data_IF_732853463528
#
_entry.id   IF_732853463528
#
_cell.length_a   1.000
_cell.length_b   1.000
_cell.length_c   1.000
_cell.angle_alpha   90.00
_cell.angle_beta   90.00
_cell.angle_gamma   90.00
#
_symmetry.space_group_name_H-M   'P 1'
#
loop_
_entity.id
_entity.type
_entity.pdbx_description
1 polymer ?
#
# COMPACT_ATOMS: atom_id res chain seq x y z
N UNK A 1 -14.32 6.37 20.94
CA UNK A 1 -14.12 7.36 19.66
C UNK A 1 -15.33 6.63 18.81
N UNK A 2 -16.17 7.44 18.27
CA UNK A 2 -17.23 7.10 17.31
C UNK A 2 -17.24 6.48 16.10
N UNK A 3 -17.98 5.92 15.46
CA UNK A 3 -17.93 5.09 14.27
C UNK A 3 -18.63 5.72 13.34
N UNK A 4 -17.75 6.65 12.01
CA UNK A 4 -18.77 7.68 11.04
C UNK A 4 -20.36 6.90 10.34
N UNK A 5 -21.02 7.95 10.72
CA UNK A 5 -22.77 7.50 10.58
C UNK A 5 -23.03 6.59 9.17
N UNK A 6 -21.66 6.62 8.31
CA UNK A 6 -22.49 6.14 6.86
C UNK A 6 -21.50 4.75 7.33
N UNK A 7 -20.65 4.66 8.12
CA UNK A 7 -20.15 3.41 8.46
C UNK A 7 -20.84 2.36 9.09
N UNK A 8 -21.58 2.73 9.83
CA UNK A 8 -22.10 1.81 11.21
C UNK A 8 -23.08 0.91 10.45
N UNK A 9 -23.99 1.31 9.47
CA UNK A 9 -24.46 -0.33 8.70
C UNK A 9 -23.51 -1.29 8.53
N UNK A 10 -22.31 -1.21 8.16
CA UNK A 10 -21.19 -2.50 7.91
C UNK A 10 -20.72 -2.69 8.98
N UNK A 11 -21.24 -2.48 10.14
CA UNK A 11 -20.67 -2.81 11.29
C UNK A 11 -20.54 -4.58 11.77
N UNK A 12 -22.04 -5.32 10.91
CA UNK A 12 -22.18 -6.26 11.36
C UNK A 12 -21.60 -7.20 10.25
N UNK A 13 -21.17 -7.04 9.64
CA UNK A 13 -20.30 -7.71 8.38
C UNK A 13 -18.81 -7.59 8.93
N UNK A 14 -18.23 -7.05 9.73
CA UNK A 14 -16.67 -7.24 10.07
C UNK A 14 -16.78 -8.60 10.96
N UNK A 15 -15.49 -9.35 10.85
CA UNK A 15 -15.95 -10.44 11.18
C UNK A 15 -14.74 -10.46 12.57
N UNK A 16 -15.25 -9.56 13.57
CA UNK A 16 -14.96 -9.13 14.76
C UNK A 16 -15.19 -10.34 15.54
N UNK A 17 -16.23 -11.32 15.64
CA UNK A 17 -16.17 -12.56 16.29
C UNK A 17 -15.77 -14.07 15.69
N UNK A 18 -15.17 -13.72 14.75
CA UNK A 18 -14.35 -14.70 14.02
C UNK A 18 -13.32 -15.05 14.29
N UNK A 19 -12.50 -16.19 13.60
CA UNK A 19 -11.22 -16.44 14.30
C UNK A 19 -10.22 -15.08 13.37
N UNK A 20 -9.22 -14.66 13.96
CA UNK A 20 -8.35 -14.20 13.27
C UNK A 20 -7.45 -14.73 12.15
N UNK A 21 -7.77 -13.90 10.89
CA UNK A 21 -7.09 -14.15 9.82
C UNK A 21 -5.91 -15.41 9.71
N UNK A 22 -4.99 -14.39 10.58
CA UNK A 22 -3.62 -15.08 10.78
C UNK A 22 -3.53 -16.28 11.38
N UNK A 23 -4.26 -17.22 12.29
CA UNK A 23 -4.63 -17.99 12.66
C UNK A 23 -4.63 -19.28 11.91
N UNK A 24 -5.00 -19.03 10.79
CA UNK A 24 -5.54 -19.69 9.23
C UNK A 24 -5.19 -19.43 8.05
N UNK A 25 -3.98 -19.39 7.84
CA UNK A 25 -3.42 -18.47 6.48
C UNK A 25 -3.86 -18.91 5.47
N UNK A 26 -4.13 -20.05 5.48
CA UNK A 26 -4.11 -21.22 4.34
C UNK A 26 -5.73 -20.73 3.90
N UNK A 27 -6.67 -21.21 4.75
CA UNK A 27 -8.04 -20.98 4.77
C UNK A 27 -8.29 -19.37 4.38
N UNK A 28 -7.60 -18.42 5.07
CA UNK A 28 -8.31 -17.18 4.65
C UNK A 28 -7.40 -16.79 3.26
N UNK A 29 -6.33 -17.49 2.96
CA UNK A 29 -5.74 -16.98 1.28
C UNK A 29 -6.91 -17.30 0.66
N UNK A 30 -7.37 -19.06 0.56
CA UNK A 30 -8.71 -19.36 -0.09
C UNK A 30 -9.74 -18.94 -0.18
N UNK A 31 -10.38 -18.54 1.10
CA UNK A 31 -11.61 -17.81 1.17
C UNK A 31 -11.17 -16.26 0.45
N UNK A 32 -10.10 -15.51 0.68
CA UNK A 32 -9.38 -14.61 -0.33
C UNK A 32 -10.00 -14.77 -1.77
N UNK A 33 -9.43 -15.57 -2.45
CA UNK A 33 -9.20 -16.23 -3.84
C UNK A 33 -11.24 -16.20 -4.22
N UNK A 34 -11.70 -17.09 -3.52
CA UNK A 34 -12.76 -17.79 -3.85
C UNK A 34 -13.37 -16.26 -4.16
N UNK A 35 -13.70 -15.22 -3.09
CA UNK A 35 -13.77 -13.95 -3.00
C UNK A 35 -13.29 -13.01 -3.99
N UNK A 36 -12.32 -13.16 -4.73
CA UNK A 36 -11.91 -12.48 -5.80
C UNK A 36 -12.47 -12.95 -7.35
N UNK A 37 -12.58 -14.20 -7.73
CA UNK A 37 -13.09 -15.03 -8.25
C UNK A 37 -14.90 -14.70 -8.55
N UNK A 38 -15.55 -14.76 -7.45
CA UNK A 38 -16.76 -14.95 -7.31
C UNK A 38 -17.14 -13.22 -7.65
N UNK A 39 -16.11 -12.31 -8.24
CA UNK A 39 -16.45 -10.76 -8.10
C UNK A 39 -15.58 -10.18 -8.93
N UNK A 40 -15.25 -10.47 -10.19
CA UNK A 40 -14.16 -10.05 -11.13
C UNK A 40 -14.30 -8.78 -11.07
N UNK A 41 -13.19 -8.03 -11.18
CA UNK A 41 -12.66 -6.55 -11.41
C UNK A 41 -13.17 -5.89 -12.58
N UNK A 42 -13.48 -4.80 -12.40
CA UNK A 42 -13.75 -4.43 -13.82
C UNK A 42 -12.63 -4.02 -14.62
N UNK A 43 -12.29 -4.15 -15.90
CA UNK A 43 -11.33 -4.05 -16.26
C UNK A 43 -11.37 -3.24 -17.58
N UNK A 44 -12.67 -2.69 -17.87
CA UNK A 44 -12.68 -1.75 -19.08
C UNK A 44 -11.40 -0.32 -18.97
N UNK A 45 -11.31 -0.09 -20.15
CA UNK A 45 -11.00 1.14 -19.63
C UNK A 45 -9.03 0.90 -19.67
N UNK A 46 -8.64 -0.35 -19.19
CA UNK A 46 -7.22 -0.79 -18.89
C UNK A 46 -6.85 -1.87 -19.39
N UNK A 47 -5.49 -2.25 -19.80
CA UNK A 47 -5.10 -3.75 -20.66
C UNK A 47 -3.90 -3.93 -19.43
N UNK A 48 -3.54 -4.89 -19.20
CA UNK A 48 -2.69 -5.75 -18.49
C UNK A 48 -1.59 -6.48 -19.16
N UNK A 49 -0.37 -6.48 -18.52
CA UNK A 49 0.54 -7.58 -19.16
C UNK A 49 1.16 -7.89 -18.06
N UNK A 50 1.51 -9.30 -17.76
CA UNK A 50 2.04 -9.86 -16.69
C UNK A 50 4.08 -10.04 -17.32
N UNK A 51 5.04 -9.92 -16.56
CA UNK A 51 6.44 -9.93 -16.51
C UNK A 51 6.88 -10.72 -15.47
N UNK A 52 7.72 -11.74 -15.66
CA UNK A 52 8.53 -12.21 -14.76
C UNK A 52 10.18 -11.84 -15.15
N UNK A 53 10.45 -11.51 -13.95
CA UNK A 53 11.72 -10.50 -13.45
C UNK A 53 12.80 -11.52 -12.53
N UNK A 54 13.47 -11.98 -12.88
CA UNK A 54 14.62 -13.23 -12.86
C UNK A 54 15.28 -12.50 -11.09
N UNK A 55 14.85 -13.29 -10.42
CA UNK A 55 16.11 -13.20 -8.72
C UNK A 55 17.43 -13.94 -8.79
N UNK A 56 18.31 -13.38 -8.19
CA UNK A 56 19.27 -14.24 -8.27
C UNK A 56 19.07 -15.64 -7.80
N UNK A 57 18.29 -16.46 -7.40
CA UNK A 57 18.63 -17.57 -6.51
C UNK A 57 18.02 -18.78 -7.80
N UNK A 58 17.51 -18.17 -8.99
CA UNK A 58 16.95 -19.00 -9.78
C UNK A 58 15.50 -18.81 -10.09
N UNK A 59 14.77 -18.24 -9.19
CA UNK A 59 13.07 -17.55 -9.22
C UNK A 59 12.84 -16.62 -9.68
N UNK A 60 11.60 -16.47 -9.99
CA UNK A 60 11.20 -15.35 -10.34
C UNK A 60 10.31 -14.48 -9.71
N UNK A 61 10.40 -13.30 -9.60
CA UNK A 61 9.05 -11.93 -9.68
C UNK A 61 8.68 -12.09 -10.62
N UNK A 62 7.01 -12.39 -10.29
CA UNK A 62 5.85 -11.75 -10.76
C UNK A 62 5.61 -10.32 -11.01
N UNK A 63 5.57 -9.32 -11.72
CA UNK A 63 4.67 -8.00 -11.43
C UNK A 63 3.72 -7.89 -12.93
N UNK A 64 2.65 -7.21 -12.44
CA UNK A 64 1.55 -7.17 -13.65
C UNK A 64 2.12 -5.73 -14.13
N UNK A 65 2.25 -5.26 -15.36
CA UNK A 65 1.88 -3.84 -15.78
C UNK A 65 0.28 -3.59 -16.02
N UNK A 66 0.05 -2.84 -15.63
CA UNK A 66 -1.54 -2.22 -15.92
C UNK A 66 -1.65 -0.67 -17.00
N UNK A 67 -1.85 -0.52 -17.98
CA UNK A 67 -1.92 0.76 -18.21
C UNK A 67 -3.09 1.52 -19.02
N UNK A 68 -3.56 3.04 -19.26
CA UNK A 68 -4.91 2.83 -19.51
C UNK A 68 -4.94 1.95 -21.32
N UNK A 69 -6.37 2.00 -21.33
CA UNK A 69 -6.23 1.60 -22.50
C UNK A 69 -6.73 2.98 -23.34
N UNK A 70 -5.95 3.56 -24.41
CA UNK A 70 -6.33 4.43 -25.29
C UNK A 70 -6.94 4.44 -26.36
N UNK A 71 -7.56 5.57 -27.02
CA UNK A 71 -7.87 5.51 -28.12
C UNK A 71 -6.85 5.07 -29.40
N UNK A 72 -6.84 5.14 -30.74
CA UNK A 72 -6.26 3.94 -31.38
C UNK A 72 -4.92 4.41 -31.70
N UNK A 73 -4.03 5.45 -30.98
CA UNK A 73 -2.72 5.88 -30.62
C UNK A 73 -2.05 5.53 -29.91
N UNK A 74 -2.40 4.99 -28.40
CA UNK A 74 -1.96 4.99 -27.42
C UNK A 74 -1.74 6.01 -26.39
N UNK A 75 -2.29 7.32 -26.60
CA UNK A 75 -2.02 8.44 -26.04
C UNK A 75 -3.53 8.66 -25.19
N UNK A 76 -3.57 9.34 -23.98
CA UNK A 76 -4.90 9.07 -23.49
C UNK A 76 -5.06 10.87 -24.37
N UNK A 77 -6.91 11.10 -25.02
CA UNK A 77 -7.12 12.01 -25.74
C UNK A 77 -7.17 13.24 -24.91
N UNK A 78 -6.00 14.14 -24.67
CA UNK A 78 -6.68 15.58 -24.16
C UNK A 78 -5.65 15.80 -22.99
N UNK A 79 -4.37 14.70 -22.26
CA UNK A 79 -3.73 14.22 -21.54
C UNK A 79 -2.31 14.91 -22.02
N UNK A 80 -2.23 16.28 -21.66
CA UNK A 80 -0.27 16.98 -21.56
C UNK A 80 -0.30 16.59 -20.58
N UNK A 81 0.87 15.53 -21.10
CA UNK A 81 1.86 14.51 -20.43
C UNK A 81 2.69 14.85 -19.64
N UNK A 82 3.12 16.01 -20.00
CA UNK A 82 3.86 17.31 -19.40
C UNK A 82 5.09 16.70 -19.55
N UNK A 83 5.78 15.90 -20.31
CA UNK A 83 6.74 15.23 -21.14
C UNK A 83 7.22 15.51 -22.28
N UNK A 84 8.30 16.14 -22.26
CA UNK A 84 8.64 16.35 -24.09
C UNK A 84 8.57 14.95 -24.90
N UNK A 85 8.37 14.03 -24.59
CA UNK A 85 8.87 12.71 -25.08
C UNK A 85 7.49 11.87 -24.75
N UNK A 86 6.12 12.03 -24.67
CA UNK A 86 4.92 11.69 -24.37
C UNK A 86 4.96 10.67 -22.93
N UNK A 87 5.90 10.53 -22.58
CA UNK A 87 6.42 8.97 -21.65
C UNK A 87 5.34 9.49 -20.10
N UNK A 88 4.88 8.45 -19.75
CA UNK A 88 3.68 8.75 -18.46
C UNK A 88 4.61 8.29 -17.33
N UNK A 89 4.06 8.74 -16.05
CA UNK A 89 4.18 8.40 -14.87
C UNK A 89 4.07 7.24 -14.67
N UNK A 90 4.90 6.46 -13.48
CA UNK A 90 4.55 5.20 -12.94
C UNK A 90 4.34 5.20 -11.91
N UNK A 91 3.50 3.79 -11.57
CA UNK A 91 3.15 3.84 -9.66
C UNK A 91 3.36 2.67 -9.17
N UNK A 92 4.03 2.14 -8.87
CA UNK A 92 3.90 0.90 -7.95
C UNK A 92 3.57 0.19 -7.00
N UNK A 93 2.21 -0.67 -7.13
CA UNK A 93 1.66 -0.64 -5.87
C UNK A 93 1.75 -2.13 -5.32
N UNK A 94 1.83 -2.00 -4.26
CA UNK A 94 2.62 -3.12 -3.12
C UNK A 94 1.07 -3.29 -2.21
N UNK A 95 0.65 -4.60 -2.79
CA UNK A 95 -1.07 -4.62 -1.86
C UNK A 95 -0.31 -5.16 -0.21
N UNK A 96 -1.24 -4.92 0.44
CA UNK A 96 -2.21 -5.23 1.55
C UNK A 96 -2.38 -6.54 1.90
N UNK A 97 -2.36 -7.17 3.29
CA UNK A 97 -2.93 -7.85 3.81
C UNK A 97 -1.38 -8.61 4.50
N UNK A 98 -0.66 -7.88 5.10
CA UNK A 98 -0.36 -8.12 6.56
C UNK A 98 1.16 -9.44 6.25
N UNK A 99 1.73 -8.54 5.02
CA UNK A 99 2.68 -9.31 4.19
C UNK A 99 2.85 -10.99 4.17
N UNK A 100 1.24 -11.63 4.26
CA UNK A 100 0.64 -12.64 4.66
C UNK A 100 -0.27 -13.44 3.60
N UNK A 101 -1.00 -12.61 3.50
CA UNK A 101 -2.31 -12.72 2.75
C UNK A 101 -2.08 -11.60 1.31
N UNK A 102 -3.24 -11.88 0.32
CA UNK A 102 -3.40 -10.20 -0.49
C UNK A 102 -3.00 -10.65 -1.78
N UNK A 103 -2.54 -12.38 -2.69
CA UNK A 103 -2.50 -11.91 -3.80
C UNK A 103 -3.33 -11.52 -4.44
N UNK A 104 -3.45 -10.94 -5.46
CA UNK A 104 -4.69 -10.95 -6.61
C UNK A 104 -4.12 -11.79 -7.25
N UNK A 105 -5.75 -12.43 -8.61
CA UNK A 105 -5.92 -12.62 -9.45
C UNK A 105 -5.01 -12.14 -10.81
N UNK A 106 -4.86 -12.81 -11.98
CA UNK A 106 -4.08 -12.24 -13.09
C UNK A 106 -5.17 -11.07 -13.97
N UNK A 107 -4.63 -9.74 -13.81
CA UNK A 107 -5.41 -8.96 -14.38
C UNK A 107 -6.71 -8.14 -13.01
N UNK A 108 -6.87 -8.49 -11.97
CA UNK A 108 -7.69 -8.74 -11.13
C UNK A 108 -7.14 -7.73 -10.16
N UNK A 109 -6.26 -7.08 -9.81
CA UNK A 109 -6.01 -6.32 -9.15
C UNK A 109 -6.67 -4.69 -8.98
N UNK A 110 -7.60 -4.59 -8.24
CA UNK A 110 -8.73 -3.95 -8.44
C UNK A 110 -8.62 -2.39 -8.08
N UNK A 111 -7.16 -2.30 -6.95
CA UNK A 111 -6.32 -1.38 -6.91
C UNK A 111 -5.37 -1.04 -7.79
N UNK A 112 -4.88 -1.33 -8.55
CA UNK A 112 -3.95 -1.17 -9.73
C UNK A 112 -4.48 -0.61 -10.89
N UNK A 113 -5.89 -1.31 -10.68
CA UNK A 113 -6.75 -1.12 -12.04
C UNK A 113 -7.67 0.04 -11.82
N UNK A 114 -8.15 0.67 -10.68
CA UNK A 114 -8.30 1.95 -10.15
C UNK A 114 -7.45 2.96 -9.98
N UNK A 115 -6.12 2.85 -9.95
CA UNK A 115 -4.90 3.97 -10.18
C UNK A 115 -4.67 3.92 -11.59
N UNK A 116 -4.66 3.16 -12.11
CA UNK A 116 -4.48 3.23 -13.49
C UNK A 116 -6.00 3.63 -14.36
N UNK A 117 -6.87 4.01 -14.00
CA UNK A 117 -8.10 4.78 -14.49
C UNK A 117 -8.26 5.99 -14.41
N UNK A 118 -8.03 6.28 -13.06
CA UNK A 118 -7.96 7.55 -12.18
C UNK A 118 -6.68 8.35 -12.33
N UNK A 119 -5.45 8.15 -12.71
CA UNK A 119 -4.09 8.38 -12.87
C UNK A 119 -3.68 7.96 -14.74
N UNK A 120 -3.20 8.89 -15.59
CA UNK A 120 -2.55 8.74 -16.28
C UNK A 120 -1.57 8.30 -16.35
N UNK A 121 -1.46 7.18 -15.50
CA UNK A 121 0.22 6.30 -15.31
C UNK A 121 0.00 4.76 -15.42
N UNK A 122 1.12 4.62 -15.96
CA UNK A 122 1.73 3.34 -15.80
C UNK A 122 1.66 2.21 -14.26
N UNK A 123 0.68 1.25 -13.99
CA UNK A 123 0.56 1.32 -13.04
C UNK A 123 1.28 -0.47 -12.63
N UNK A 124 2.37 -0.75 -11.85
CA UNK A 124 2.66 -1.77 -11.47
C UNK A 124 2.52 -2.95 -10.84
N UNK A 125 1.48 -3.47 -10.17
CA UNK A 125 1.73 -4.43 -9.43
C UNK A 125 2.19 -5.56 -8.98
N UNK A 126 2.89 -6.03 -8.16
CA UNK A 126 4.23 -6.71 -7.58
C UNK A 126 3.39 -7.55 -6.83
N UNK A 127 3.68 -8.63 -7.03
CA UNK A 127 2.92 -9.86 -6.25
C UNK A 127 4.87 -10.49 -5.74
N UNK A 128 4.84 -10.33 -4.43
CA UNK A 128 5.80 -10.07 -3.40
C UNK A 128 5.54 -11.17 -3.16
N UNK A 129 6.83 -11.89 -2.41
CA UNK A 129 7.44 -13.47 -1.72
C UNK A 129 6.64 -13.15 -0.37
N UNK A 130 5.53 -14.03 0.11
CA UNK A 130 4.23 -13.91 1.42
C UNK A 130 4.92 -14.93 2.71
N UNK A 131 4.82 -14.09 3.91
CA UNK A 131 5.04 -14.90 5.03
C UNK A 131 4.31 -16.14 4.87
N UNK A 132 3.98 -16.70 5.72
CA UNK A 132 5.04 -17.45 6.73
C UNK A 132 6.41 -18.44 6.00
N UNK A 133 5.69 -18.72 4.66
CA UNK A 133 6.74 -18.98 3.33
C UNK A 133 8.36 -18.63 3.13
N UNK A 134 8.38 -17.04 3.06
CA UNK A 134 8.80 -16.22 2.77
C UNK A 134 9.05 -15.30 3.79
N UNK A 135 9.48 -15.29 4.73
CA UNK A 135 9.60 -14.58 5.97
C UNK A 135 10.43 -13.05 5.09
N UNK A 136 10.45 -11.69 6.05
CA UNK A 136 11.77 -11.14 5.91
C UNK A 136 12.65 -11.39 5.80
N UNK A 137 13.98 -10.97 4.77
CA UNK A 137 13.54 -9.92 4.08
C UNK A 137 12.88 -9.80 2.65
N UNK A 138 12.45 -11.28 2.20
CA UNK A 138 12.13 -11.97 0.86
C UNK A 138 10.99 -10.76 0.00
N UNK A 139 10.04 -10.35 0.94
CA UNK A 139 8.87 -9.40 0.07
C UNK A 139 9.25 -7.69 -0.13
N UNK A 140 9.78 -7.80 0.94
CA UNK A 140 10.76 -6.34 0.45
C UNK A 140 11.82 -6.07 -0.49
N UNK A 141 13.05 -6.95 -0.44
CA UNK A 141 14.01 -7.18 -1.42
C UNK A 141 12.84 -7.52 -3.21
N UNK A 142 11.88 -8.56 -3.01
CA UNK A 142 11.32 -8.34 -4.27
C UNK A 142 10.61 -7.02 -4.55
N UNK A 143 9.86 -6.15 -3.22
CA UNK A 143 9.49 -4.83 -4.18
C UNK A 143 10.72 -3.79 -4.07
N UNK A 144 12.17 -4.31 -3.85
CA UNK A 144 12.90 -3.25 -4.71
C UNK A 144 13.36 -3.67 -5.85
N UNK A 145 13.44 -5.18 -5.58
CA UNK A 145 13.64 -5.55 -6.79
C UNK A 145 12.82 -4.86 -8.47
N UNK A 146 11.65 -4.90 -8.04
CA UNK A 146 10.30 -4.10 -9.05
C UNK A 146 10.86 -2.88 -9.13
N UNK A 147 11.49 -2.38 -8.51
CA UNK A 147 11.73 -0.81 -8.66
C UNK A 147 12.90 -0.71 -9.27
N UNK A 148 14.48 -1.26 -9.11
CA UNK A 148 14.78 -1.62 -9.88
C UNK A 148 14.93 -1.48 -11.26
N UNK A 149 13.91 -3.17 -11.21
CA UNK A 149 13.69 -3.36 -12.75
C UNK A 149 12.30 -2.26 -13.78
N UNK A 150 11.90 -2.01 -12.99
CA UNK A 150 10.70 -0.24 -13.34
C UNK A 150 11.63 0.57 -13.97
N UNK A 151 12.98 1.27 -13.31
CA UNK A 151 13.68 2.12 -13.63
C UNK A 151 14.57 1.77 -14.58
N UNK A 152 14.67 0.51 -15.01
CA UNK A 152 15.53 0.29 -15.85
C UNK A 152 15.02 -0.39 -17.13
N UNK A 153 13.93 -0.29 -17.05
CA UNK A 153 13.15 -0.54 -18.12
C UNK A 153 11.72 0.11 -18.51
N UNK A 154 12.86 2.05 -18.13
CA UNK A 154 11.22 2.29 -18.45
C UNK A 154 11.30 3.07 -19.91
N UNK A 155 12.33 2.87 -20.53
CA UNK A 155 12.01 3.48 -21.67
C UNK A 155 11.37 2.49 -22.77
N UNK A 156 11.57 1.05 -22.44
CA UNK A 156 10.81 0.02 -23.49
C UNK A 156 9.25 -0.23 -22.64
N UNK A 157 9.03 0.33 -21.40
CA UNK A 157 7.95 0.79 -20.65
C UNK A 157 6.85 1.71 -20.96
N UNK A 158 7.29 2.79 -21.82
CA UNK A 158 7.19 3.98 -22.03
C UNK A 158 6.49 4.67 -20.90
N UNK A 159 8.05 5.04 -20.00
CA UNK A 159 7.49 5.22 -18.49
C UNK A 159 8.79 6.29 -19.03
N UNK A 160 8.61 7.41 -17.71
CA UNK A 160 9.18 8.58 -17.24
C UNK A 160 9.94 7.98 -15.99
N UNK A 161 11.69 7.92 -15.94
CA UNK A 161 11.80 7.09 -15.39
C UNK A 161 12.03 8.20 -13.91
N UNK A 162 11.95 9.89 -14.07
CA UNK A 162 12.04 10.61 -12.93
C UNK A 162 10.72 10.93 -12.16
N UNK A 163 9.50 10.47 -12.75
CA UNK A 163 8.17 10.07 -12.39
C UNK A 163 7.57 8.55 -11.91
N UNK A 164 8.31 8.02 -10.91
CA UNK A 164 7.97 6.48 -10.53
C UNK A 164 7.91 7.26 -9.27
N UNK A 165 6.74 6.69 -8.72
CA UNK A 165 5.60 6.95 -7.71
C UNK A 165 6.09 5.19 -7.14
N UNK A 166 5.99 5.20 -5.60
CA UNK A 166 5.25 3.55 -5.07
C UNK A 166 4.10 3.98 -3.81
N UNK A 167 3.11 3.44 -4.01
CA UNK A 167 1.75 3.34 -3.22
C UNK A 167 1.79 1.91 -2.26
N UNK A 168 0.54 1.78 -1.68
CA UNK A 168 0.51 0.65 -0.54
C UNK A 168 -0.24 0.95 0.46
N UNK A 169 -1.37 0.01 0.55
CA UNK A 169 -2.07 -0.35 1.81
C UNK A 169 -1.92 -0.97 2.72
N UNK A 170 -2.01 -0.25 4.06
CA UNK A 170 -0.92 -1.40 5.75
C UNK A 170 -0.26 -1.87 5.11
N UNK A 171 0.38 -3.26 5.27
CA UNK A 171 1.67 -4.07 4.89
C UNK A 171 2.43 -3.13 3.52
N UNK A 172 1.10 -2.89 2.65
CA UNK A 172 1.84 -2.54 1.21
C UNK A 172 2.50 -1.22 1.59
N UNK A 173 1.76 -0.19 2.70
CA UNK A 173 2.08 0.97 2.58
C UNK A 173 3.46 0.80 3.53
N UNK A 174 3.64 -0.28 4.30
CA UNK A 174 4.88 -0.53 5.51
C UNK A 174 6.50 -0.71 4.20
N UNK A 175 5.92 -1.63 3.56
CA UNK A 175 6.35 -1.87 2.39
C UNK A 175 7.08 -0.49 1.22
N UNK A 176 6.22 0.42 1.31
CA UNK A 176 6.72 1.74 0.33
C UNK A 176 7.63 2.43 1.24
N UNK A 177 7.67 2.53 2.56
CA UNK A 177 8.59 2.89 3.65
C UNK A 177 9.50 2.55 3.16
N UNK A 178 9.35 1.18 3.29
CA UNK A 178 10.74 0.20 3.81
C UNK A 178 11.65 0.21 2.05
N UNK A 179 10.45 0.68 1.47
CA UNK A 179 11.50 0.69 -0.21
C UNK A 179 11.99 1.84 -0.43
N UNK A 180 11.55 3.02 -0.01
CA UNK A 180 11.95 4.38 0.01
C UNK A 180 13.23 4.44 0.64
N UNK A 181 13.31 3.79 1.84
CA UNK A 181 14.70 3.91 2.82
C UNK A 181 16.05 3.01 2.06
N UNK A 182 15.00 1.67 1.74
CA UNK A 182 16.56 1.00 0.41
C UNK A 182 16.72 1.27 -0.58
N UNK A 183 15.88 2.19 -1.24
CA UNK A 183 16.44 3.34 -2.69
C UNK A 183 17.30 3.73 -2.23
N UNK A 184 16.96 5.16 -1.26
CA UNK A 184 17.84 5.99 -0.87
C UNK A 184 19.32 5.50 -0.24
N UNK A 185 19.51 4.41 0.93
CA UNK A 185 20.30 3.87 1.05
C UNK A 185 21.26 3.56 -0.05
N UNK A 186 20.66 2.51 -0.84
CA UNK A 186 21.95 1.89 -1.76
C UNK A 186 22.24 2.29 -3.04
N UNK A 187 21.40 3.63 -3.50
CA UNK A 187 21.88 4.68 -4.33
C UNK A 187 21.09 3.81 -5.20
N UNK A 188 19.74 3.20 -4.78
CA UNK A 188 19.10 2.51 -6.27
C UNK A 188 18.30 3.81 -6.61
N UNK A 189 17.26 3.93 -7.51
CA UNK A 189 16.52 4.32 -8.24
C UNK A 189 16.04 5.39 -7.83
N UNK A 190 15.54 6.80 -8.28
CA UNK A 190 14.75 8.11 -7.62
C UNK A 190 13.18 7.58 -7.83
N UNK A 191 12.67 7.81 -6.15
CA UNK A 191 11.18 7.84 -6.18
C UNK A 191 11.10 9.26 -5.95
N UNK A 192 10.02 9.49 -6.96
CA UNK A 192 9.52 10.86 -6.99
C UNK A 192 8.67 10.88 -5.84
N UNK A 193 7.79 9.45 -5.03
CA UNK A 193 6.81 10.49 -4.43
C UNK A 193 6.60 9.06 -3.73
N UNK A 194 6.39 8.86 -2.50
CA UNK A 194 5.93 7.84 -1.46
C UNK A 194 4.31 8.09 -0.72
N UNK A 195 3.32 6.95 -1.33
CA UNK A 195 2.01 7.27 -0.83
C UNK A 195 1.84 5.87 -0.05
N UNK A 196 1.21 6.17 1.48
CA UNK A 196 0.94 5.30 2.42
C UNK A 196 -0.01 5.82 3.18
N UNK A 197 -0.74 4.41 2.68
CA UNK A 197 -2.26 4.41 3.25
C UNK A 197 -2.57 3.20 4.24
N UNK A 198 -2.90 3.99 5.41
CA UNK A 198 -2.62 3.02 6.87
C UNK A 198 -1.80 1.90 6.95
N UNK A 199 -0.01 2.90 7.28
CA UNK A 199 0.53 2.07 6.15
C UNK A 199 1.48 1.41 7.91
N UNK A 200 1.80 0.21 8.07
CA UNK A 200 2.32 -1.09 9.16
C UNK A 200 3.70 -0.87 9.19
N UNK A 201 4.48 0.64 9.89
CA UNK A 201 5.46 0.75 9.65
C UNK A 201 6.44 0.43 11.20
N UNK A 202 5.72 -0.41 12.27
CA UNK A 202 6.14 -0.35 13.23
C UNK A 202 5.88 -1.66 14.05
N UNK A 203 6.65 -3.03 14.17
CA UNK A 203 6.64 -4.34 14.88
C UNK A 203 5.92 -4.14 16.39
N UNK A 204 6.07 -3.12 16.56
CA UNK A 204 5.84 -2.91 18.06
C UNK A 204 4.29 -2.62 18.70
N UNK A 205 3.27 -2.22 17.24
CA UNK A 205 2.25 -2.37 17.57
C UNK A 205 1.56 -3.80 17.95
N UNK A 206 0.86 -3.71 18.70
CA UNK A 206 -0.15 -4.61 20.05
C UNK A 206 0.97 -5.27 20.67
N UNK A 207 2.29 -5.40 20.79
CA UNK A 207 2.90 -5.42 21.62
C UNK A 207 2.92 -4.67 23.11
N UNK A 208 2.27 -3.77 22.90
CA UNK A 208 2.30 -2.93 24.38
C UNK A 208 0.88 -3.32 24.98
N UNK A 209 1.18 -3.09 25.95
CA UNK A 209 -0.30 -3.60 27.36
C UNK A 209 -1.43 -2.55 26.85
N UNK A 210 -2.25 -3.03 26.73
CA UNK A 210 -3.82 -2.87 26.16
C UNK A 210 -4.35 -1.59 26.93
N UNK A 211 -3.41 -0.62 27.80
CA UNK A 211 -3.74 0.22 28.45
C UNK A 211 -2.35 1.49 28.17
N UNK A 212 -1.39 0.61 27.64
CA UNK A 212 -0.72 2.01 27.09
C UNK A 212 -1.04 3.24 25.80
N UNK A 213 -1.79 4.08 26.58
CA UNK A 213 -1.67 5.26 25.86
C UNK A 213 -3.26 5.15 24.89
N UNK A 214 -3.81 4.36 25.28
CA UNK A 214 -5.39 4.44 24.95
C UNK A 214 -5.99 5.71 26.48
N UNK A 215 -6.81 6.54 25.69
CA UNK A 215 -8.18 6.82 26.29
C UNK A 215 -9.05 6.09 26.03
N UNK A 216 -9.57 5.85 27.71
CA UNK A 216 -9.88 4.50 28.04
C UNK A 216 -11.55 4.14 27.05
N UNK A 217 -11.48 3.95 25.80
CA UNK A 217 -12.30 4.28 24.55
C UNK A 217 -13.38 2.47 25.18
N UNK A 218 -14.57 3.05 25.75
CA UNK A 218 -15.74 2.11 25.25
C UNK A 218 -16.51 2.21 24.49
N UNK A 219 -16.95 1.17 24.09
CA UNK A 219 -17.98 0.80 23.03
C UNK A 219 -17.55 0.42 21.94
N UNK A 220 -17.91 0.17 20.46
CA UNK A 220 -17.76 -0.39 19.20
C UNK A 220 -16.42 0.07 18.75
N UNK A 221 -15.71 1.17 18.95
CA UNK A 221 -14.51 1.83 18.34
C UNK A 221 -13.73 1.14 19.19
N UNK A 222 -13.78 1.02 20.06
CA UNK A 222 -12.36 0.42 21.12
C UNK A 222 -12.42 -1.03 20.49
N UNK A 223 -13.27 -1.90 20.54
CA UNK A 223 -13.51 -3.34 20.02
C UNK A 223 -12.85 -3.48 18.97
N UNK A 224 -12.90 -2.61 17.98
CA UNK A 224 -12.75 -2.38 16.42
C UNK A 224 -10.89 -2.75 16.64
N UNK A 225 -10.45 -1.18 17.53
CA UNK A 225 -9.22 -1.20 17.42
C UNK A 225 -8.25 -2.47 18.12
N UNK A 226 -8.79 -2.95 19.24
CA UNK A 226 -8.66 -4.28 19.99
C UNK A 226 -8.32 -5.18 18.99
N UNK A 227 -9.35 -5.31 17.98
CA UNK A 227 -9.31 -6.73 17.21
C UNK A 227 -8.16 -6.33 16.09
N UNK A 228 -8.00 -5.16 15.48
CA UNK A 228 -7.15 -4.75 14.83
C UNK A 228 -5.14 -5.05 15.04
N UNK A 229 -4.96 -4.82 16.56
CA UNK A 229 -3.94 -4.97 17.15
C UNK A 229 -3.58 -6.31 17.63
N UNK A 230 -4.55 -7.32 17.70
CA UNK A 230 -4.25 -8.70 17.48
C UNK A 230 -3.56 -9.14 16.37
N UNK A 231 -4.74 -8.50 15.37
CA UNK A 231 -4.52 -8.65 13.98
C UNK A 231 -3.26 -8.54 13.25
N UNK A 232 -2.78 -7.32 13.80
CA UNK A 232 -1.39 -6.69 13.00
C UNK A 232 -0.57 -7.40 14.13
N UNK A 233 -0.13 -7.52 15.39
CA UNK A 233 0.74 -8.03 16.03
C UNK A 233 0.81 -9.74 15.17
N UNK A 234 -0.35 -10.57 15.18
CA UNK A 234 -0.13 -11.97 14.43
C UNK A 234 0.30 -11.68 13.35
N UNK A 235 0.21 -10.87 12.15
CA UNK A 235 0.84 -10.25 10.90
C UNK A 235 2.47 -10.66 11.32
N UNK A 236 2.73 -9.63 12.02
CA UNK A 236 4.33 -9.18 12.38
C UNK A 236 4.68 -10.78 12.68
N UNK A 237 3.76 -11.58 13.47
CA UNK A 237 4.91 -12.83 14.26
C UNK A 237 4.72 -13.72 12.88
N UNK A 238 3.99 -14.00 11.81
CA UNK A 238 4.46 -14.59 10.67
C UNK A 238 5.88 -13.79 9.49
N UNK A 239 5.85 -12.52 9.57
CA UNK A 239 6.43 -11.40 8.56
C UNK A 239 7.75 -11.75 9.11
N UNK A 240 8.53 -11.78 10.39
CA UNK A 240 9.59 -11.78 11.37
C UNK A 240 9.79 -12.96 11.70
N UNK A 241 11.41 -13.53 10.62
CA UNK A 241 11.81 -14.42 11.77
C UNK A 241 12.16 -14.58 13.05
N UNK A 242 11.40 -16.39 13.51
CA UNK A 242 11.43 -16.07 14.95
C UNK A 242 12.76 -15.58 15.64
N UNK A 243 12.85 -14.82 17.05
CA UNK A 243 13.90 -14.39 17.53
C UNK A 243 14.70 -13.32 17.33
N UNK A 244 14.92 -12.72 15.35
CA UNK A 244 14.68 -11.73 15.09
C UNK A 244 14.52 -9.91 15.50
N UNK A 245 15.16 -9.51 15.46
CA UNK A 245 14.59 -7.91 15.98
C UNK A 245 14.20 -7.45 14.89
N UNK A 246 13.37 -6.52 14.15
CA UNK A 246 13.32 -5.99 12.99
C UNK A 246 14.27 -5.01 13.40
N UNK A 247 14.58 -4.73 11.74
CA UNK A 247 15.64 -3.50 11.19
C UNK A 247 14.62 -2.08 10.85
N UNK A 248 15.20 -1.38 9.95
CA UNK A 248 14.40 0.02 9.21
C UNK A 248 13.55 -0.58 8.29
N UNK A 249 14.48 -1.53 7.42
CA UNK A 249 13.45 -2.06 6.47
C UNK A 249 12.63 -3.35 6.60
N UNK A 250 12.52 -3.88 7.66
CA UNK A 250 11.58 -4.74 8.21
C UNK A 250 10.34 -3.79 8.50
N UNK A 251 10.45 -2.62 9.82
CA UNK A 251 9.77 -1.90 9.93
C UNK A 251 10.39 -0.42 9.89
N UNK A 252 9.93 0.23 8.77
CA UNK A 252 10.41 1.54 8.91
C UNK A 252 10.69 2.84 10.10
N UNK A 253 9.60 2.26 10.90
CA UNK A 253 9.33 3.66 12.43
C UNK A 253 10.74 2.57 13.25
N UNK A 254 11.85 2.13 12.98
CA UNK A 254 13.33 1.87 13.55
C UNK A 254 14.10 2.56 12.90
N UNK A 255 13.92 2.95 11.69
CA UNK A 255 15.06 3.96 10.90
C UNK A 255 15.13 4.80 11.92
N UNK A 256 16.62 5.51 12.22
CA UNK A 256 17.00 6.57 12.71
C UNK A 256 17.16 7.65 11.84
N UNK A 257 17.25 7.75 11.05
CA UNK A 257 17.66 8.65 9.61
C UNK A 257 16.42 8.83 8.93
N UNK A 258 15.38 9.61 8.60
CA UNK A 258 14.31 9.90 7.57
C UNK A 258 14.82 10.66 5.88
N UNK A 259 16.42 11.80 6.49
CA UNK A 259 16.68 12.54 5.75
C UNK A 259 16.75 11.84 4.03
N UNK A 260 16.04 12.97 3.27
CA UNK A 260 16.71 12.62 2.07
C UNK A 260 15.62 11.92 1.10
N UNK A 261 14.79 11.25 1.92
CA UNK A 261 13.26 10.72 1.69
C UNK A 261 12.28 11.26 0.25
N UNK A 262 11.80 10.72 -0.32
CA UNK A 262 10.97 11.46 -1.33
C UNK A 262 9.90 11.94 -0.46
N UNK A 263 8.94 13.37 -1.16
CA UNK A 263 7.92 13.40 -0.43
C UNK A 263 6.72 12.92 -0.37
N UNK A 264 5.69 12.89 0.70
CA UNK A 264 4.99 11.66 1.17
C UNK A 264 3.42 12.12 1.26
N UNK A 265 3.01 11.36 1.34
CA UNK A 265 1.34 11.12 1.54
C UNK A 265 1.25 10.13 2.42
N UNK A 266 0.59 10.21 3.56
CA UNK A 266 0.01 9.40 4.71
C UNK A 266 -1.18 9.81 5.12
N UNK A 267 -1.82 8.72 5.24
CA UNK A 267 -3.15 8.64 5.19
C UNK A 267 -3.45 7.46 6.50
N UNK A 268 -4.34 7.67 7.46
CA UNK A 268 -4.56 6.92 8.48
C UNK A 268 -6.05 6.78 8.76
N UNK A 269 -6.30 5.73 9.85
CA UNK A 269 -8.02 6.01 10.35
C UNK A 269 -7.89 6.06 11.65
N UNK A 270 -9.17 6.52 12.42
CA UNK A 270 -9.28 7.21 13.40
C UNK A 270 -9.38 5.44 14.21
N UNK A 271 -9.95 4.58 13.98
CA UNK A 271 -10.35 3.37 14.31
C UNK A 271 -9.26 2.04 14.27
N UNK A 272 -8.65 2.68 13.98
CA UNK A 272 -7.31 1.61 13.26
C UNK A 272 -6.49 1.74 14.06
N UNK A 273 -5.63 0.62 14.58
CA UNK A 273 -4.37 0.17 15.66
C UNK A 273 -2.89 0.92 15.01
N UNK A 274 -2.91 1.25 13.63
CA UNK A 274 -1.88 1.26 13.08
C UNK A 274 -1.95 2.95 13.05
N UNK A 275 -2.87 3.62 13.25
CA UNK A 275 -2.96 5.02 13.16
C UNK A 275 -2.28 6.01 14.19
N UNK A 276 -1.61 5.37 15.44
CA UNK A 276 -0.50 6.52 15.95
C UNK A 276 0.61 6.33 15.61
N UNK A 277 0.77 5.11 14.90
CA UNK A 277 2.45 4.63 14.47
C UNK A 277 2.86 5.27 13.03
N UNK A 278 1.33 5.29 12.17
CA UNK A 278 1.32 5.77 11.12
C UNK A 278 1.96 7.81 11.28
N UNK A 279 0.83 8.05 12.33
CA UNK A 279 0.98 9.46 12.68
C UNK A 279 2.68 9.80 12.87
N UNK A 280 3.02 9.28 14.01
CA UNK A 280 4.53 9.48 14.68
C UNK A 280 5.66 9.37 13.21
N UNK A 281 5.86 8.74 12.30
CA UNK A 281 6.13 7.96 11.60
C UNK A 281 6.12 9.26 10.28
N UNK A 282 5.05 9.97 9.85
CA UNK A 282 4.77 10.83 8.81
C UNK A 282 5.13 11.92 9.79
N UNK A 283 5.08 12.46 11.14
CA UNK A 283 5.94 13.66 12.29
C UNK A 283 7.48 13.25 11.92
N UNK A 284 8.56 12.29 12.27
CA UNK A 284 9.64 12.24 11.62
C UNK A 284 10.28 12.00 10.92
N UNK A 285 9.19 11.97 9.34
CA UNK A 285 9.36 12.35 7.95
C UNK A 285 9.29 13.84 8.19
N UNK A 286 8.56 14.82 8.52
CA UNK A 286 8.68 16.02 8.86
C UNK A 286 9.81 16.71 9.42
N UNK A 287 9.86 15.99 10.90
CA UNK A 287 11.13 16.56 11.29
C UNK A 287 12.19 16.46 10.81
N UNK A 288 12.79 15.04 9.67
CA UNK A 288 13.82 15.26 8.77
C UNK A 288 13.62 16.06 7.35
N UNK A 289 13.25 17.47 7.22
CA UNK A 289 12.71 17.77 6.24
C UNK A 289 11.71 17.46 4.77
N UNK A 290 11.27 16.44 5.12
CA UNK A 290 10.54 15.60 3.98
C UNK A 290 9.36 16.62 4.02
N UNK A 291 8.72 16.95 2.86
CA UNK A 291 7.23 17.46 2.68
C UNK A 291 6.26 16.55 3.15
N UNK A 292 5.78 16.30 3.86
CA UNK A 292 4.32 15.41 4.00
C UNK A 292 3.69 16.06 4.11
N UNK A 293 2.21 15.42 3.67
CA UNK A 293 0.71 15.28 3.75
C UNK A 293 0.00 14.43 4.64
N UNK A 294 -0.59 14.55 5.48
CA UNK A 294 -1.29 13.54 6.71
C UNK A 294 -2.55 13.83 6.37
N UNK A 295 -3.21 12.79 6.39
CA UNK A 295 -4.78 12.61 6.69
C UNK A 295 -5.29 11.74 7.05
N UNK A 296 -5.72 12.34 8.20
CA UNK A 296 -7.23 11.25 8.74
C UNK A 296 -8.46 11.28 8.36
N UNK A 297 -8.89 10.02 8.45
CA UNK A 297 -9.98 9.53 8.06
C UNK A 297 -10.99 9.15 9.54
N UNK A 298 -12.24 10.88 9.90
CA UNK A 298 -12.52 10.44 11.22
C UNK A 298 -13.18 9.28 11.45
N UNK A 299 -13.49 8.41 12.49
CA UNK A 299 -14.43 7.66 12.86
C UNK A 299 -14.17 6.00 11.67
N UNK A 300 -13.02 6.58 11.16
CA UNK A 300 -13.07 5.00 10.11
C UNK A 300 -12.13 3.80 10.49
N UNK A 301 -12.22 2.86 10.26
CA UNK A 301 -11.58 1.31 11.16
C UNK A 301 -11.00 0.94 9.40
N UNK A 302 -9.52 0.31 9.95
CA UNK A 302 -8.88 -0.38 8.39
C UNK A 302 -9.40 -1.14 7.54
N UNK A 303 -9.22 -0.23 6.49
CA UNK A 303 -9.74 -1.49 5.13
C UNK A 303 -10.81 -1.16 5.08
N UNK A 304 -11.95 0.02 5.53
CA UNK A 304 -12.93 0.14 5.65
C UNK A 304 -13.65 0.36 4.39
N UNK A 305 -13.30 0.53 3.08
CA UNK A 305 -13.53 1.00 2.12
C UNK A 305 -13.52 -0.55 1.09
N UNK A 306 -13.19 -1.36 1.67
CA UNK A 306 -13.48 -2.53 1.49
C UNK A 306 -14.82 -3.20 1.42
N UNK A 307 -15.74 -2.63 2.54
CA UNK A 307 -16.69 -3.13 2.98
C UNK A 307 -17.68 -2.16 2.85
N UNK A 308 -17.46 -1.19 2.32
CA UNK A 308 -18.43 0.16 2.37
C UNK A 308 -17.66 1.07 1.17
N UNK A 309 -17.20 0.91 -0.28
CA UNK A 309 -16.48 1.19 -1.28
C UNK A 309 -17.93 2.08 -1.37
N UNK A 310 -19.30 2.32 -1.79
CA UNK A 310 -20.09 2.97 -2.07
C UNK A 310 -20.50 4.30 -1.26
N UNK A 311 -19.59 4.24 -0.20
CA UNK A 311 -20.14 5.27 0.72
C UNK A 311 -19.65 6.90 0.33
N UNK A 312 -19.81 7.91 0.96
CA UNK A 312 -19.00 9.48 0.43
C UNK A 312 -17.94 9.25 1.27
N UNK A 313 -17.84 8.58 2.35
CA UNK A 313 -16.26 8.90 2.79
C UNK A 313 -15.29 7.97 2.37
N UNK A 314 -15.69 6.53 1.58
CA UNK A 314 -14.48 5.90 1.07
C UNK A 314 -14.74 6.43 -0.35
N UNK A 315 -15.49 7.18 -0.39
CA UNK A 315 -15.12 8.00 -2.57
C UNK A 315 -14.19 9.03 -2.19
N UNK A 316 -14.23 10.07 -1.00
CA UNK A 316 -13.87 11.20 -0.40
C UNK A 316 -12.46 10.59 0.09
N UNK A 317 -12.13 9.31 0.57
CA UNK A 317 -10.81 8.85 0.92
C UNK A 317 -10.47 8.62 -0.43
N UNK A 318 -10.80 7.87 -1.01
CA UNK A 318 -10.10 7.47 -2.69
C UNK A 318 -9.38 8.33 -2.85
N UNK A 319 -10.68 9.87 -2.96
CA UNK A 319 -9.86 10.93 -4.42
C UNK A 319 -9.14 11.78 -4.02
N UNK A 320 -9.24 11.53 -2.47
CA UNK A 320 -8.07 13.01 -2.01
C UNK A 320 -6.70 11.99 -1.95
N UNK A 321 -6.66 10.33 -1.86
CA UNK A 321 -5.48 9.95 -1.87
C UNK A 321 -5.11 9.06 -3.72
N UNK A 322 -5.36 9.68 -4.55
CA UNK A 322 -5.46 9.86 -5.93
C UNK A 322 -5.01 11.32 -6.59
N UNK A 323 -5.54 12.08 -6.07
CA UNK A 323 -5.70 13.13 -5.88
C UNK A 323 -3.99 13.78 -6.34
N UNK A 324 -3.53 13.61 -4.70
CA UNK A 324 -2.09 14.07 -4.30
C UNK A 324 -1.38 12.74 -5.26
N UNK A 325 -1.37 11.80 -5.25
CA UNK A 325 -0.08 11.27 -6.38
C UNK A 325 -0.69 11.89 -7.78
N UNK A 326 -1.56 12.11 -8.23
CA UNK A 326 -1.48 12.91 -9.18
C UNK A 326 -1.19 14.49 -9.47
N UNK A 327 -0.60 15.33 -8.49
CA UNK A 327 -0.24 16.35 -8.26
C UNK A 327 1.21 15.84 -7.85
N UNK A 328 1.74 15.30 -7.68
CA UNK A 328 2.89 14.44 -7.09
C UNK A 328 3.53 14.44 -8.79
N UNK A 329 2.81 13.69 -9.41
CA UNK A 329 3.24 12.82 -11.00
C UNK A 329 3.29 13.78 -12.01
N UNK A 330 2.54 15.32 -11.91
CA UNK A 330 1.94 16.04 -12.99
C UNK A 330 2.08 17.50 -12.19
N UNK A 331 3.21 17.49 -12.00
CA UNK A 331 3.40 18.88 -10.88
C UNK A 331 2.86 20.28 -12.06
N UNK A 332 2.22 21.17 -11.80
CA UNK A 332 2.06 22.17 -12.85
C UNK A 332 0.86 21.88 -13.78
N UNK A 333 -0.16 21.00 -13.73
CA UNK A 333 -1.19 20.67 -14.15
C UNK A 333 -2.56 21.40 -13.22
N UNK A 334 -3.04 21.89 -13.93
CA UNK A 334 -4.18 22.41 -12.88
C UNK A 334 -5.52 21.87 -13.64
#
# INVERSE_FOLDING_TARGET
>A
MQVHPELVPFLPSLPLSSANPYEDIEATRDGFRALLAARPADRSGVRSERYDIPRGDGSALTVEVYRPQDGADGSPEGAETGSPRGLLPAVLHFHGGGYAIGRSLPGQDRTALALCRELPAVTIAVEYRLAPEHRYPAGVEDCHLALEWTAKRAAELGIDPERIAITGKSAGGGLSAAVALMARDRGGPAIAYQSMCVPDVDDRVGQEPADAGSVAASGPGADLRAASRRTVRLAWEHYLPEGTAADAYAAAARATDLSGLPPAYVLVCDLDALRDTGLAYARRLMDAGVPVTVRNVPGAWHGFEMYAPETRVAKEMTAHWTGHLREALYPGTE
#
